data_IF_288205166088
#
_entry.id   IF_288205166088
#
_cell.length_a   1.000
_cell.length_b   1.000
_cell.length_c   1.000
_cell.angle_alpha   90.00
_cell.angle_beta   90.00
_cell.angle_gamma   90.00
#
_symmetry.space_group_name_H-M   'P 1'
#
loop_
_entity.id
_entity.type
_entity.pdbx_description
1 polymer ?
#
# COMPACT_ATOMS: atom_id res chain seq x y z
N UNK A 1 30.47 27.99 1.11
CA UNK A 1 29.24 27.21 0.99
C UNK A 1 28.61 26.90 0.16
N UNK A 2 28.32 27.76 -1.31
CA UNK A 2 28.20 27.12 -2.36
C UNK A 2 28.06 25.60 -2.76
N UNK A 3 29.66 25.21 -2.42
CA UNK A 3 30.13 23.95 -3.00
C UNK A 3 29.42 22.63 -2.23
N UNK A 4 29.53 23.52 -1.11
CA UNK A 4 29.01 22.27 0.24
C UNK A 4 27.34 21.65 0.20
N UNK A 5 26.51 22.89 -0.17
CA UNK A 5 25.46 22.82 -0.66
C UNK A 5 25.05 21.94 -2.31
N UNK A 6 25.91 21.97 -3.18
CA UNK A 6 25.89 20.98 -3.78
C UNK A 6 26.86 19.71 -3.83
N UNK A 7 27.23 19.69 -2.80
CA UNK A 7 27.63 18.40 -2.32
C UNK A 7 26.68 17.61 -1.91
N UNK A 8 25.79 18.15 -0.64
CA UNK A 8 24.81 17.50 -0.04
C UNK A 8 23.59 17.11 -1.24
N UNK A 9 23.16 18.14 -2.43
CA UNK A 9 22.55 17.96 -3.32
C UNK A 9 22.89 16.40 -3.93
N UNK A 10 24.34 16.58 -4.65
CA UNK A 10 24.52 15.21 -5.19
C UNK A 10 24.50 13.90 -4.35
N UNK A 11 24.75 13.87 -3.14
CA UNK A 11 24.75 13.00 -2.07
C UNK A 11 23.28 12.53 -2.01
N UNK A 12 22.32 13.30 -1.82
CA UNK A 12 20.71 13.34 -1.54
C UNK A 12 20.81 12.50 -3.14
N UNK A 13 20.98 13.04 -4.48
CA UNK A 13 20.43 12.43 -5.17
C UNK A 13 20.82 10.73 -5.82
N UNK A 14 22.26 10.74 -5.52
CA UNK A 14 23.14 9.59 -5.00
C UNK A 14 22.07 8.53 -4.45
N UNK A 15 21.89 8.72 -3.28
CA UNK A 15 21.56 8.47 -2.40
C UNK A 15 19.77 7.69 -2.98
N UNK A 16 18.95 8.60 -3.13
CA UNK A 16 17.78 8.23 -3.99
C UNK A 16 18.08 7.61 -5.04
N UNK A 17 18.61 7.59 -6.07
CA UNK A 17 18.79 6.79 -6.83
C UNK A 17 18.87 5.10 -7.05
N UNK A 18 20.10 4.96 -6.31
CA UNK A 18 20.39 3.50 -4.99
C UNK A 18 18.67 3.61 -4.07
N UNK A 19 18.21 3.97 -3.73
CA UNK A 19 16.86 3.52 -3.06
C UNK A 19 16.30 2.91 -4.17
N UNK A 20 15.75 3.53 -5.31
CA UNK A 20 14.92 3.80 -6.33
C UNK A 20 15.62 2.14 -6.97
N UNK A 21 16.52 2.26 -7.66
CA UNK A 21 17.00 0.79 -7.98
C UNK A 21 17.23 -0.07 -7.35
N UNK A 22 16.94 -0.60 -5.90
CA UNK A 22 16.60 -1.52 -4.86
C UNK A 22 14.68 -2.02 -4.95
N UNK A 23 14.31 -1.15 -5.61
CA UNK A 23 12.98 -1.10 -5.83
C UNK A 23 12.42 -1.77 -7.22
N UNK A 24 12.83 -0.91 -8.60
CA UNK A 24 13.05 -1.38 -9.53
C UNK A 24 14.13 -0.82 -10.53
N UNK A 25 14.10 -1.89 -11.43
CA UNK A 25 15.00 -1.77 -12.71
C UNK A 25 14.97 -1.04 -13.33
N UNK A 26 15.81 -0.15 -14.27
CA UNK A 26 15.28 1.05 -14.88
C UNK A 26 15.33 2.59 -14.21
N UNK A 27 15.49 3.02 -13.53
CA UNK A 27 15.40 4.32 -12.72
C UNK A 27 15.73 5.16 -14.10
N UNK A 28 15.25 6.04 -13.66
CA UNK A 28 15.19 7.15 -14.85
C UNK A 28 15.59 8.91 -14.44
N UNK A 29 16.70 9.83 -14.81
CA UNK A 29 17.10 10.64 -14.17
C UNK A 29 15.96 11.32 -13.50
N UNK A 30 14.58 11.69 -14.44
CA UNK A 30 13.14 12.17 -14.15
C UNK A 30 12.94 11.66 -12.66
N UNK A 31 13.38 10.46 -12.49
CA UNK A 31 12.48 9.74 -11.51
C UNK A 31 13.12 10.32 -9.92
N UNK A 32 14.34 10.52 -10.21
CA UNK A 32 15.60 11.04 -9.05
C UNK A 32 14.91 12.05 -9.07
N UNK A 33 15.01 13.48 -10.14
CA UNK A 33 14.75 14.52 -10.58
C UNK A 33 13.17 14.81 -9.54
N UNK A 34 12.40 14.40 -10.14
CA UNK A 34 10.51 14.19 -9.55
C UNK A 34 10.44 13.98 -7.52
N UNK A 35 11.96 13.18 -7.60
CA UNK A 35 11.76 12.77 -6.01
C UNK A 35 12.40 13.86 -5.03
N UNK A 36 13.89 14.31 -5.68
CA UNK A 36 14.76 15.47 -5.24
C UNK A 36 13.64 17.27 -5.33
N UNK A 37 13.20 17.40 -6.52
CA UNK A 37 12.32 18.32 -6.22
C UNK A 37 10.71 18.34 -6.05
N UNK A 38 10.54 16.73 -5.89
CA UNK A 38 9.03 16.79 -5.21
C UNK A 38 9.44 17.29 -3.47
N UNK A 39 10.11 16.66 -2.96
CA UNK A 39 10.21 16.96 -1.69
C UNK A 39 10.33 18.39 -1.20
N UNK A 40 10.45 19.34 -2.41
CA UNK A 40 10.52 20.51 -2.71
C UNK A 40 8.92 21.39 -3.49
N UNK A 41 8.37 20.20 -3.74
CA UNK A 41 7.37 21.04 -5.05
C UNK A 41 5.91 20.35 -4.41
N UNK A 42 5.50 19.78 -3.47
CA UNK A 42 4.31 18.88 -3.00
C UNK A 42 3.87 17.84 -3.94
N UNK A 43 4.81 17.09 -4.84
CA UNK A 43 4.31 16.25 -5.07
C UNK A 43 3.56 14.51 -4.29
N UNK A 44 2.52 14.19 -4.75
CA UNK A 44 1.85 13.54 -3.88
C UNK A 44 2.33 12.16 -3.58
N UNK A 45 3.06 11.72 -2.49
CA UNK A 45 4.04 10.31 -2.39
C UNK A 45 2.88 9.38 -1.88
N UNK A 46 3.09 8.23 -2.15
CA UNK A 46 1.81 7.15 -1.74
C UNK A 46 1.32 7.05 -0.11
N UNK A 47 2.54 7.47 0.66
CA UNK A 47 2.07 7.71 1.82
C UNK A 47 1.28 8.95 2.58
N UNK A 48 1.84 10.00 1.95
CA UNK A 48 0.76 11.38 2.22
C UNK A 48 -0.47 10.99 1.20
N UNK A 49 -0.48 10.92 0.50
CA UNK A 49 -2.32 10.92 -0.23
C UNK A 49 -2.88 9.32 0.11
N UNK A 50 -2.03 8.53 1.07
CA UNK A 50 -2.87 7.17 1.92
C UNK A 50 -3.59 7.93 3.02
N UNK A 51 -2.60 8.64 3.62
CA UNK A 51 -2.79 9.29 4.90
C UNK A 51 -3.79 10.22 4.87
N UNK A 52 -4.42 11.11 3.77
CA UNK A 52 -4.70 11.98 3.55
C UNK A 52 -6.38 11.25 3.14
N UNK A 53 -6.23 10.38 2.34
CA UNK A 53 -7.13 9.08 2.13
C UNK A 53 -8.09 8.89 3.25
N UNK A 54 -7.45 8.49 4.59
CA UNK A 54 -7.80 7.93 5.60
C UNK A 54 -8.51 8.71 6.45
N UNK A 55 -7.97 10.28 6.13
CA UNK A 55 -8.62 10.61 7.29
C UNK A 55 -9.81 11.76 6.44
N UNK A 56 -9.54 11.92 5.02
CA UNK A 56 -10.96 11.84 4.57
C UNK A 56 -12.11 11.05 4.48
N UNK A 57 -11.28 9.84 4.16
CA UNK A 57 -12.21 9.09 4.62
C UNK A 57 -13.02 8.87 5.65
N UNK A 58 -12.63 9.00 7.26
CA UNK A 58 -12.76 9.09 8.41
C UNK A 58 -14.50 10.24 8.66
N UNK A 59 -13.88 11.32 8.18
CA UNK A 59 -15.49 12.41 7.84
C UNK A 59 -16.89 11.95 7.44
N UNK A 60 -16.52 10.44 6.99
CA UNK A 60 -17.97 9.93 6.33
C UNK A 60 -18.29 8.81 6.58
N UNK A 61 -17.36 8.79 8.01
CA UNK A 61 -17.89 7.27 8.90
C UNK A 61 -19.15 7.65 10.05
N UNK A 62 -20.14 6.89 10.02
CA UNK A 62 -21.34 6.90 10.69
C UNK A 62 -22.18 7.76 9.71
N UNK A 63 -22.12 8.22 8.79
CA UNK A 63 -22.82 8.90 7.69
C UNK A 63 -22.98 7.66 6.15
N UNK A 64 -21.89 7.57 5.73
CA UNK A 64 -22.09 6.80 4.60
C UNK A 64 -21.07 5.27 4.37
N UNK A 65 -20.31 5.42 5.28
CA UNK A 65 -18.82 4.58 5.72
C UNK A 65 -19.03 4.04 6.96
N UNK A 66 -18.50 2.67 7.19
CA UNK A 66 -19.00 1.64 8.08
C UNK A 66 -17.42 1.88 9.02
N UNK A 67 -17.10 1.88 10.10
CA UNK A 67 -15.96 1.88 11.34
C UNK A 67 -14.83 1.07 10.90
N UNK A 68 -15.55 -0.12 10.69
CA UNK A 68 -14.82 -1.82 9.82
C UNK A 68 -13.94 -0.97 8.68
N UNK A 69 -14.23 -0.65 7.75
CA UNK A 69 -14.02 -0.04 6.47
C UNK A 69 -12.32 0.63 6.85
N UNK A 70 -12.70 1.57 7.69
CA UNK A 70 -11.40 2.76 8.38
C UNK A 70 -10.63 1.33 8.91
N UNK A 71 -11.07 1.05 9.47
CA UNK A 71 -9.88 -0.13 10.80
C UNK A 71 -9.21 -1.02 9.13
N UNK A 72 -9.32 -1.17 8.38
CA UNK A 72 -9.08 -1.95 7.07
C UNK A 72 -7.99 -1.40 6.73
N UNK A 73 -8.52 0.36 6.09
CA UNK A 73 -7.22 1.10 5.30
C UNK A 73 -6.05 1.53 6.47
N UNK A 74 -6.44 1.80 8.16
CA UNK A 74 -5.59 2.39 8.72
C UNK A 74 -4.09 0.65 9.23
N UNK A 75 -5.07 -0.59 8.91
CA UNK A 75 -4.15 -1.84 9.11
C UNK A 75 -3.45 -1.99 7.40
N UNK A 76 -4.41 -1.05 6.34
CA UNK A 76 -3.35 -1.21 5.29
C UNK A 76 -1.97 -0.06 4.97
N UNK A 77 -2.60 0.72 5.96
CA UNK A 77 -1.43 1.97 5.88
C UNK A 77 0.14 1.23 6.81
N UNK A 78 -0.58 0.66 8.02
CA UNK A 78 0.99 -0.15 8.57
C UNK A 78 1.59 -0.85 7.81
N UNK A 79 1.12 -2.03 7.18
CA UNK A 79 1.80 -2.94 6.70
C UNK A 79 2.86 -2.40 5.46
N UNK A 80 2.37 -1.38 5.08
CA UNK A 80 3.02 -0.72 3.83
C UNK A 80 4.16 0.20 4.25
N UNK A 81 3.80 0.77 5.36
CA UNK A 81 4.70 1.52 6.10
C UNK A 81 6.33 0.53 6.68
N UNK A 82 5.63 -0.51 7.48
CA UNK A 82 6.52 -1.46 8.03
C UNK A 82 6.96 -2.25 6.69
N UNK A 83 6.42 -2.41 5.40
CA UNK A 83 6.84 -2.82 4.49
C UNK A 83 8.48 -2.10 3.90
N UNK A 84 7.88 -1.03 3.53
CA UNK A 84 8.91 0.17 3.61
C UNK A 84 9.93 0.60 4.34
N UNK A 85 9.94 0.63 5.49
CA UNK A 85 11.19 0.73 6.53
C UNK A 85 11.60 -0.52 6.52
N UNK A 86 11.34 -1.65 6.29
CA UNK A 86 11.75 -2.77 6.66
C UNK A 86 12.92 -3.60 5.47
N UNK A 87 12.05 -3.41 4.13
CA UNK A 87 13.08 -3.73 2.71
C UNK A 87 13.45 -2.79 2.26
N UNK A 88 13.06 -1.49 2.19
CA UNK A 88 13.88 -0.62 1.57
C UNK A 88 14.34 0.69 2.45
N UNK A 89 14.05 0.42 3.87
CA UNK A 89 14.41 2.01 4.67
C UNK A 89 13.95 2.70 4.22
N UNK A 90 12.94 3.02 3.61
CA UNK A 90 12.18 4.21 3.54
C UNK A 90 11.39 4.52 3.86
N UNK A 91 10.47 5.69 4.49
CA UNK A 91 9.52 6.63 4.72
C UNK A 91 8.24 6.61 3.67
N UNK A 92 8.77 6.93 2.90
CA UNK A 92 7.47 6.98 1.94
C UNK A 92 8.19 7.02 0.47
N UNK A 93 7.33 6.73 -0.46
CA UNK A 93 7.68 6.59 -2.07
C UNK A 93 7.33 7.42 -2.96
N UNK A 94 7.36 7.95 -4.13
CA UNK A 94 6.91 8.70 -4.72
C UNK A 94 6.00 7.89 -5.72
N UNK A 95 4.60 8.02 -6.23
CA UNK A 95 3.74 7.18 -7.25
C UNK A 95 4.16 6.08 -8.27
N UNK A 96 5.30 7.12 -9.17
CA UNK A 96 5.96 6.51 -10.23
C UNK A 96 6.94 5.31 -9.40
N UNK A 97 7.47 5.01 -8.44
CA UNK A 97 7.84 3.88 -8.53
C UNK A 97 7.18 2.76 -7.75
N UNK A 98 5.92 3.08 -7.94
CA UNK A 98 4.70 1.96 -7.91
C UNK A 98 4.93 1.43 -9.04
N UNK A 99 5.43 0.02 -8.67
CA UNK A 99 4.70 -1.05 -10.38
C UNK A 99 4.68 -2.39 -9.78
N UNK A 100 4.48 -2.93 -10.83
CA UNK A 100 4.06 -4.32 -10.44
C UNK A 100 4.78 -5.41 -9.81
N UNK A 101 5.98 -5.21 -9.88
CA UNK A 101 7.25 -5.81 -9.20
C UNK A 101 7.06 -5.10 -7.34
N UNK A 102 6.87 -4.23 -7.00
CA UNK A 102 6.73 -3.40 -5.78
C UNK A 102 5.02 -4.66 -5.55
N UNK A 103 4.17 -4.45 -5.84
CA UNK A 103 2.56 -5.39 -5.52
C UNK A 103 3.52 -6.71 -5.08
N UNK A 104 4.04 -7.28 -6.01
CA UNK A 104 4.50 -8.76 -5.70
C UNK A 104 5.50 -9.01 -4.67
N UNK A 105 6.79 -7.78 -4.37
CA UNK A 105 7.09 -7.93 -3.44
C UNK A 105 6.59 -7.65 -2.31
N UNK A 106 5.78 -6.43 -2.17
CA UNK A 106 4.65 -6.46 -1.03
C UNK A 106 3.98 -7.48 -0.47
N UNK A 107 3.09 -8.64 -1.53
CA UNK A 107 2.75 -9.62 -1.38
C UNK A 107 3.51 -10.69 -0.53
N UNK A 108 4.68 -10.98 -1.03
CA UNK A 108 5.65 -11.80 -0.55
C UNK A 108 6.15 -12.00 0.76
N UNK A 109 6.15 -10.54 1.38
CA UNK A 109 5.97 -9.62 2.43
C UNK A 109 5.47 -10.07 3.45
N UNK A 110 3.91 -9.92 2.77
CA UNK A 110 3.07 -10.19 3.82
C UNK A 110 2.80 -11.68 3.95
N UNK A 111 3.23 -12.86 3.23
CA UNK A 111 3.09 -14.08 3.32
C UNK A 111 4.08 -14.80 4.52
N UNK A 112 5.88 -13.91 3.83
CA UNK A 112 6.90 -14.65 4.11
C UNK A 112 7.22 -14.20 5.84
N UNK A 113 7.25 -12.57 5.69
CA UNK A 113 8.23 -12.04 6.81
C UNK A 113 6.90 -11.90 7.85
N UNK A 114 5.90 -10.97 7.53
CA UNK A 114 4.65 -11.32 8.12
C UNK A 114 3.85 -12.63 8.67
N UNK A 115 4.26 -13.57 8.13
CA UNK A 115 3.36 -15.14 8.06
C UNK A 115 1.42 -14.28 8.65
N UNK A 116 0.98 -13.57 7.09
CA UNK A 116 -0.61 -13.44 7.50
C UNK A 116 -0.99 -14.63 6.80
N UNK A 117 -2.21 -14.62 7.16
CA UNK A 117 -3.24 -15.28 6.72
C UNK A 117 -4.12 -14.85 5.16
N UNK A 118 -4.01 -15.85 4.02
CA UNK A 118 -4.57 -15.22 2.99
C UNK A 118 -5.91 -14.55 2.95
N UNK A 119 -6.73 -14.65 4.03
CA UNK A 119 -7.97 -13.64 4.06
C UNK A 119 -7.74 -11.99 4.94
N UNK A 120 -6.22 -12.08 5.43
CA UNK A 120 -5.78 -10.91 5.63
C UNK A 120 -5.08 -10.11 4.47
N UNK A 121 -4.28 -10.99 3.75
CA UNK A 121 -3.75 -10.20 2.74
C UNK A 121 -4.74 -9.92 1.62
N UNK A 122 -5.26 -10.61 1.21
CA UNK A 122 -6.84 -9.78 0.46
C UNK A 122 -7.35 -8.99 1.25
N UNK A 123 -7.26 -8.35 2.42
CA UNK A 123 -8.01 -7.30 2.54
C UNK A 123 -7.21 -6.21 2.91
N UNK A 124 -5.84 -6.32 2.91
CA UNK A 124 -5.17 -5.37 3.19
C UNK A 124 -4.86 -5.06 1.86
N UNK A 125 -4.27 -6.05 0.81
CA UNK A 125 -4.44 -5.82 -0.98
C UNK A 125 -5.61 -4.92 -1.20
N UNK A 126 -6.62 -5.41 -1.07
CA UNK A 126 -7.78 -4.96 -1.71
C UNK A 126 -8.05 -3.68 -0.96
N UNK A 127 -7.46 -3.10 -0.04
CA UNK A 127 -7.55 -2.09 0.57
C UNK A 127 -6.61 -0.45 -0.05
N UNK A 128 -5.26 -1.62 -0.56
CA UNK A 128 -4.45 -0.87 -1.15
C UNK A 128 -4.61 -0.60 -2.62
N UNK A 129 -5.76 -1.61 -3.36
CA UNK A 129 -5.96 -1.60 -4.35
C UNK A 129 -6.59 -0.01 -4.64
N UNK A 130 -7.77 0.25 -3.67
CA UNK A 130 -8.97 0.78 -3.41
C UNK A 130 -8.17 2.62 -3.56
N UNK A 131 -7.11 2.40 -2.74
CA UNK A 131 -6.75 3.99 -2.60
C UNK A 131 -5.90 4.07 -3.62
N UNK A 132 -5.29 3.57 -4.76
CA UNK A 132 -4.58 3.13 -5.85
C UNK A 132 -5.42 3.94 -6.93
N UNK A 133 -6.83 2.92 -7.15
CA UNK A 133 -7.80 3.32 -8.25
C UNK A 133 -8.11 5.02 -7.94
N UNK A 134 -8.13 5.27 -6.39
CA UNK A 134 -8.57 6.77 -5.77
C UNK A 134 -7.21 7.67 -6.56
N UNK A 135 -6.58 7.22 -6.24
CA UNK A 135 -5.06 8.15 -7.20
C UNK A 135 -4.99 8.17 -8.91
N UNK A 136 -5.62 7.55 -9.23
CA UNK A 136 -6.03 6.84 -10.72
C UNK A 136 -6.75 8.12 -10.81
N UNK A 137 -8.13 8.48 -10.30
CA UNK A 137 -8.99 9.08 -10.36
C UNK A 137 -8.98 10.33 -10.14
N UNK A 138 -8.05 10.95 -9.16
CA UNK A 138 -7.43 12.15 -8.88
C UNK A 138 -6.24 12.44 -9.99
N UNK A 139 -6.20 11.75 -10.95
CA UNK A 139 -5.26 11.99 -12.01
C UNK A 139 -3.37 11.87 -11.50
N UNK A 140 -3.60 11.59 -10.46
CA UNK A 140 -1.66 11.79 -9.49
C UNK A 140 -1.94 10.51 -10.54
N UNK A 141 -1.90 9.19 -10.44
CA UNK A 141 -1.19 8.04 -11.22
C UNK A 141 -1.97 7.60 -12.54
N UNK A 142 -1.06 7.57 -13.64
CA UNK A 142 -1.62 7.37 -15.31
C UNK A 142 -1.76 5.71 -15.29
N UNK A 143 -0.85 4.81 -14.61
CA UNK A 143 -1.35 3.51 -14.58
C UNK A 143 -1.25 2.92 -13.51
N UNK A 144 -2.16 1.35 -13.51
CA UNK A 144 -2.53 0.96 -12.21
C UNK A 144 -1.24 0.00 -11.60
N UNK A 145 -0.66 -0.29 -10.77
CA UNK A 145 0.20 -1.00 -11.01
C UNK A 145 -0.07 -2.58 -9.91
N UNK A 146 -1.46 -2.66 -9.79
CA UNK A 146 -2.63 -4.38 -10.01
C UNK A 146 -2.11 -4.53 -11.10
N UNK A 147 -2.76 -4.16 -12.33
CA UNK A 147 -2.76 -4.77 -13.20
C UNK A 147 -1.94 -6.01 -13.85
N UNK A 148 -3.13 -7.17 -14.10
CA UNK A 148 -2.94 -8.43 -14.12
C UNK A 148 -2.41 -9.10 -12.76
N UNK A 149 -2.55 -8.41 -11.74
CA UNK A 149 -2.02 -9.24 -10.19
C UNK A 149 -3.57 -9.37 -9.95
N UNK A 150 -3.52 -10.71 -9.50
CA UNK A 150 -4.45 -11.46 -8.99
C UNK A 150 -4.33 -11.93 -7.45
N UNK A 151 -5.16 -11.48 -6.32
CA UNK A 151 -4.92 -12.08 -4.84
C UNK A 151 -5.00 -13.69 -4.95
N UNK A 152 -4.76 -14.51 -4.39
CA UNK A 152 -5.16 -15.39 -4.19
C UNK A 152 -6.28 -15.78 -3.22
N UNK A 153 -7.32 -16.14 -3.18
CA UNK A 153 -8.32 -16.44 -2.16
C UNK A 153 -8.66 -17.68 -1.71
N UNK A 154 -9.01 -17.62 -0.21
CA UNK A 154 -9.19 -18.72 0.11
C UNK A 154 -10.24 -19.20 0.13
N UNK A 155 -10.09 -20.88 -0.54
CA UNK A 155 -11.41 -21.29 -0.50
C UNK A 155 -12.09 -21.35 1.26
N UNK A 156 -13.60 -20.79 0.68
CA UNK A 156 -14.37 -21.22 1.75
C UNK A 156 -14.95 -22.49 1.95
N UNK A 157 -14.76 -23.59 2.56
CA UNK A 157 -15.46 -23.92 2.82
C UNK A 157 -16.85 -23.52 3.35
N UNK A 158 -18.10 -23.95 3.06
CA UNK A 158 -18.98 -23.79 3.32
C UNK A 158 -19.49 -24.58 4.48
N UNK A 159 -19.68 -24.66 5.59
CA UNK A 159 -19.72 -25.49 6.75
C UNK A 159 -21.45 -25.01 7.03
N UNK A 160 -22.40 -25.98 6.55
CA UNK A 160 -23.32 -25.99 7.24
C UNK A 160 -24.03 -27.19 8.45
N UNK A 161 -24.80 -26.43 9.06
CA UNK A 161 -25.16 -27.54 10.15
C UNK A 161 -25.74 -29.20 9.43
N UNK A 162 -25.88 -29.53 10.07
CA UNK A 162 -26.42 -30.96 10.18
C UNK A 162 -27.65 -31.19 10.57
N UNK A 163 -28.40 -31.72 10.28
CA UNK A 163 -29.84 -31.62 10.82
C UNK A 163 -30.18 -32.38 12.07
N UNK A 164 -28.99 -32.84 12.94
CA UNK A 164 -28.71 -33.25 14.26
C UNK A 164 -28.14 -31.57 14.79
N UNK A 165 -27.65 -31.05 14.55
CA UNK A 165 -26.89 -30.15 15.25
C UNK A 165 -27.84 -28.70 15.17
N UNK A 166 -28.91 -28.71 14.03
CA UNK A 166 -30.23 -27.93 13.81
C UNK A 166 -30.92 -28.07 15.22
N UNK A 167 -31.36 -29.20 15.21
CA UNK A 167 -32.41 -30.02 16.29
C UNK A 167 -32.08 -29.67 17.49
N UNK A 168 -30.36 -29.67 17.64
CA UNK A 168 -29.73 -29.62 18.92
C UNK A 168 -30.16 -27.99 19.48
N UNK A 169 -30.11 -27.18 18.48
CA UNK A 169 -29.69 -25.97 18.55
C UNK A 169 -31.70 -25.57 18.97
N UNK A 170 -32.16 -26.20 18.26
CA UNK A 170 -33.84 -25.88 18.03
C UNK A 170 -34.45 -26.30 19.77
N UNK A 171 -33.64 -27.36 20.16
CA UNK A 171 -34.30 -28.06 21.63
C UNK A 171 -33.88 -27.57 22.66
N UNK A 172 -32.71 -26.76 22.83
CA UNK A 172 -31.77 -26.27 23.80
C UNK A 172 -32.50 -24.98 24.02
N UNK A 173 -33.12 -24.50 25.16
CA UNK A 173 -33.91 -23.68 26.10
C UNK A 173 -32.90 -22.39 26.26
#
# INVERSE_FOLDING_TARGET
EINRQLDEIRANALHIYQDLSSIREGVTADDVRCLLLGMASGQQTLMSYFRTFIKNFEKHVGVNRVVGSLWSYRCAYQHIEKFLNEKYKLTDIPFTALDRSFVEKYDIHLRTDCHLSLGTIVNLTTSLKTVIKEAIADGILTFNPFWGYETERPKRELKYLTEQELNLLMTTP
#
